data_IF_841937050489
#
_entry.id   IF_841937050489
#
_cell.length_a   1.000
_cell.length_b   1.000
_cell.length_c   1.000
_cell.angle_alpha   90.00
_cell.angle_beta   90.00
_cell.angle_gamma   90.00
#
_symmetry.space_group_name_H-M   'P 1'
#
loop_
_entity.id
_entity.type
_entity.pdbx_description
1 polymer ?
#
# COMPACT_ATOMS: atom_id res chain seq x y z
N UNK A 1 24.55 11.26 -3.84
CA UNK A 1 24.92 10.42 -4.82
C UNK A 1 25.75 9.32 -4.41
N UNK A 2 25.34 8.01 -5.27
CA UNK A 2 26.28 6.90 -4.45
C UNK A 2 27.19 6.54 -5.99
N UNK A 3 27.94 5.65 -5.65
CA UNK A 3 29.33 5.49 -6.65
C UNK A 3 28.43 4.05 -6.74
N UNK A 4 28.17 3.51 -8.48
CA UNK A 4 27.57 2.58 -8.58
C UNK A 4 28.60 1.50 -8.43
N UNK A 5 29.55 1.52 -8.37
CA UNK A 5 30.66 0.75 -8.48
C UNK A 5 30.56 -0.53 -6.70
N UNK A 6 29.91 0.29 -5.54
CA UNK A 6 29.49 -0.10 -4.51
C UNK A 6 28.20 -0.74 -4.21
N UNK A 7 27.38 -0.33 -5.51
CA UNK A 7 26.18 -0.79 -5.72
C UNK A 7 26.13 -2.30 -6.49
N UNK A 8 24.73 -2.98 -5.82
CA UNK A 8 24.69 -4.38 -5.81
C UNK A 8 23.39 -4.17 -6.80
N UNK A 9 22.74 -3.61 -5.85
CA UNK A 9 21.02 -3.75 -6.75
C UNK A 9 20.61 -2.20 -6.96
N UNK A 10 20.32 -1.97 -8.38
CA UNK A 10 19.93 -0.72 -8.87
C UNK A 10 18.47 -0.76 -8.99
N UNK A 11 17.27 -0.14 -8.45
CA UNK A 11 15.99 0.45 -8.30
C UNK A 11 15.27 1.81 -9.38
N UNK A 12 14.54 1.04 -10.47
CA UNK A 12 14.48 2.45 -11.18
C UNK A 12 13.35 2.99 -11.12
N UNK A 13 13.35 4.03 -11.30
CA UNK A 13 12.11 4.69 -11.36
C UNK A 13 11.79 5.96 -12.52
N UNK A 14 11.27 5.66 -13.26
CA UNK A 14 10.77 6.08 -14.41
C UNK A 14 9.58 7.20 -15.26
N UNK A 15 9.19 7.04 -13.71
CA UNK A 15 7.56 7.70 -13.92
C UNK A 15 7.56 8.76 -12.75
N UNK A 16 7.60 10.60 -13.19
CA UNK A 16 7.58 11.27 -12.41
C UNK A 16 6.66 11.61 -11.10
N UNK A 17 5.19 10.86 -11.64
CA UNK A 17 4.00 11.10 -10.50
C UNK A 17 4.15 10.13 -9.60
N UNK A 18 3.81 10.84 -8.61
CA UNK A 18 3.77 9.68 -6.68
C UNK A 18 2.75 8.34 -7.50
N UNK A 19 3.42 7.53 -7.10
CA UNK A 19 1.93 6.38 -7.03
C UNK A 19 2.35 4.81 -6.00
N UNK A 20 1.29 4.26 -6.09
CA UNK A 20 1.75 2.77 -5.09
C UNK A 20 3.49 2.41 -5.20
N UNK A 21 2.95 2.11 -6.19
CA UNK A 21 4.65 1.38 -6.45
C UNK A 21 5.79 2.36 -6.07
N UNK A 22 5.92 3.56 -6.55
CA UNK A 22 6.96 4.80 -5.87
C UNK A 22 6.74 5.24 -4.35
N UNK A 23 5.57 4.67 -3.58
CA UNK A 23 5.88 4.39 -2.31
C UNK A 23 6.44 3.69 -1.43
N UNK A 24 6.20 2.63 -2.44
CA UNK A 24 6.96 1.34 -1.87
C UNK A 24 8.23 1.79 -2.02
N UNK A 25 9.11 1.87 -3.19
CA UNK A 25 10.74 1.91 -3.38
C UNK A 25 10.40 2.93 -2.33
N UNK A 26 10.20 3.90 -2.01
CA UNK A 26 10.41 5.34 -1.11
C UNK A 26 10.53 4.60 0.63
N UNK A 27 9.82 3.82 1.05
CA UNK A 27 9.75 3.03 1.90
C UNK A 27 10.62 2.02 2.43
N UNK A 28 10.83 1.32 1.15
CA UNK A 28 11.32 -0.17 1.42
C UNK A 28 12.87 -0.11 1.33
N UNK A 29 13.53 0.74 0.36
CA UNK A 29 14.77 1.12 -0.09
C UNK A 29 15.24 1.62 1.63
N UNK A 30 15.40 2.24 2.11
CA UNK A 30 15.69 2.47 3.73
C UNK A 30 16.03 1.28 4.50
N UNK A 31 14.70 0.78 4.45
CA UNK A 31 14.56 -0.67 5.83
C UNK A 31 16.08 -1.87 4.49
N UNK A 32 15.97 -2.04 3.40
CA UNK A 32 16.99 -2.64 2.55
C UNK A 32 18.29 -2.21 2.62
N UNK A 33 18.60 -1.19 3.18
CA UNK A 33 19.70 -0.83 3.18
C UNK A 33 20.23 -0.79 4.67
N UNK A 34 19.53 -0.42 5.48
CA UNK A 34 19.93 -0.98 7.03
C UNK A 34 20.24 -2.21 7.33
N UNK A 35 19.60 -3.28 6.49
CA UNK A 35 19.89 -5.10 6.27
C UNK A 35 21.24 -4.78 5.69
N UNK A 36 21.59 -4.10 5.29
CA UNK A 36 23.65 -4.03 4.67
C UNK A 36 23.02 -4.61 2.75
N UNK A 37 21.88 -4.37 2.65
CA UNK A 37 21.85 -3.97 0.99
C UNK A 37 22.44 -2.77 0.14
N UNK A 38 23.00 -3.44 -0.49
CA UNK A 38 23.70 -2.47 -1.48
C UNK A 38 22.93 -1.91 -2.34
N UNK A 39 21.84 -1.29 -2.41
CA UNK A 39 20.70 -0.54 -2.92
C UNK A 39 20.91 1.18 -3.47
N UNK A 40 20.87 1.44 -4.80
CA UNK A 40 20.16 2.43 -5.12
C UNK A 40 19.18 3.11 -6.12
N UNK A 41 18.69 3.87 -6.25
CA UNK A 41 17.59 4.29 -7.08
C UNK A 41 18.12 4.80 -8.01
N UNK A 42 17.25 4.60 -9.51
CA UNK A 42 17.93 5.45 -10.57
C UNK A 42 16.48 5.84 -11.33
N UNK A 43 16.64 6.88 -11.40
CA UNK A 43 15.23 8.11 -12.74
C UNK A 43 15.18 9.54 -11.35
N UNK A 44 13.71 9.52 -11.61
CA UNK A 44 13.25 10.95 -11.42
C UNK A 44 12.20 10.68 -10.16
N UNK A 45 11.74 12.01 -9.25
CA UNK A 45 10.27 12.17 -8.70
C UNK A 45 10.48 11.14 -7.57
N UNK A 46 11.95 10.98 -6.74
CA UNK A 46 12.04 10.13 -5.63
C UNK A 46 12.46 11.09 -4.65
N UNK A 47 12.53 11.06 -3.32
CA UNK A 47 13.14 11.71 -2.28
C UNK A 47 14.44 12.13 -2.55
N UNK A 48 15.62 13.14 -2.74
CA UNK A 48 17.19 13.24 -2.72
C UNK A 48 18.01 12.73 -1.53
N UNK A 49 17.27 12.27 0.13
CA UNK A 49 17.92 11.32 1.09
C UNK A 49 17.60 9.67 0.46
N UNK A 50 17.31 9.43 -0.47
CA UNK A 50 17.28 8.43 -1.24
C UNK A 50 19.30 7.97 -2.08
N UNK A 51 19.94 6.74 -1.84
CA UNK A 51 20.60 6.95 -2.67
C UNK A 51 20.52 6.69 -4.08
N UNK A 52 20.83 7.54 -4.61
CA UNK A 52 20.65 7.55 -6.34
C UNK A 52 21.63 7.41 -6.95
N UNK A 53 22.37 6.51 -8.54
CA UNK A 53 22.82 6.51 -9.26
C UNK A 53 22.57 7.39 -10.74
N UNK A 54 23.40 8.36 -11.07
CA UNK A 54 23.36 8.45 -12.38
C UNK A 54 23.13 7.96 -13.66
N UNK A 55 22.33 8.11 -14.39
CA UNK A 55 22.42 7.21 -16.06
C UNK A 55 23.67 7.05 -16.42
N UNK A 56 24.61 8.26 -16.75
CA UNK A 56 25.65 7.77 -17.16
C UNK A 56 26.46 6.95 -16.68
N UNK A 57 26.57 6.55 -15.36
CA UNK A 57 27.34 5.68 -14.34
C UNK A 57 26.51 4.28 -14.96
N UNK A 58 25.66 3.99 -15.79
CA UNK A 58 25.42 2.69 -16.15
C UNK A 58 26.36 2.04 -17.12
N UNK A 59 27.61 2.62 -17.83
CA UNK A 59 28.78 2.19 -18.17
C UNK A 59 29.62 1.30 -17.10
N UNK A 60 29.43 1.43 -15.85
CA UNK A 60 29.72 0.14 -15.15
C UNK A 60 29.52 -0.88 -15.12
N UNK A 61 27.71 -1.14 -15.49
CA UNK A 61 27.00 -2.46 -15.49
C UNK A 61 28.24 -3.65 -16.46
N UNK A 62 29.08 -3.27 -16.97
CA UNK A 62 29.68 -4.22 -17.89
C UNK A 62 30.66 -4.91 -16.63
N UNK A 63 31.44 -4.15 -15.60
CA UNK A 63 32.01 -4.40 -14.70
C UNK A 63 31.36 -5.18 -13.43
N UNK A 64 31.52 -6.39 -13.11
CA UNK A 64 31.40 -6.90 -11.75
C UNK A 64 31.19 -6.11 -10.16
N UNK A 65 30.07 -6.39 -9.33
CA UNK A 65 30.40 -5.77 -7.81
C UNK A 65 31.62 -6.86 -7.26
N UNK A 66 32.46 -5.75 -6.28
CA UNK A 66 33.39 -7.01 -5.67
C UNK A 66 32.23 -8.22 -5.09
N UNK A 67 32.94 -9.28 -5.05
CA UNK A 67 32.40 -10.64 -4.50
C UNK A 67 31.01 -11.38 -4.90
N UNK A 68 30.36 -10.57 -5.75
CA UNK A 68 29.43 -10.55 -6.94
C UNK A 68 29.56 -11.39 -8.12
N UNK A 69 28.88 -12.03 -8.73
CA UNK A 69 28.49 -12.16 -10.30
C UNK A 69 27.92 -11.39 -11.21
N UNK A 70 27.17 -10.60 -10.82
CA UNK A 70 26.29 -9.88 -11.53
C UNK A 70 25.52 -8.22 -10.84
N UNK A 71 25.06 -7.92 -11.18
CA UNK A 71 24.07 -7.03 -10.14
C UNK A 71 22.61 -7.20 -10.54
N UNK A 72 21.91 -6.93 -9.52
CA UNK A 72 20.53 -6.95 -9.71
C UNK A 72 19.77 -5.70 -10.29
N UNK A 73 18.75 -5.69 -11.31
CA UNK A 73 17.87 -4.70 -11.74
C UNK A 73 16.71 -5.12 -11.16
N UNK A 74 16.05 -3.99 -10.20
CA UNK A 74 14.65 -4.60 -9.68
C UNK A 74 13.87 -3.46 -10.30
N UNK A 75 13.20 -3.67 -11.65
CA UNK A 75 12.16 -3.09 -12.37
C UNK A 75 10.08 -3.90 -11.76
N UNK A 76 9.78 -2.42 -11.79
CA UNK A 76 8.18 -2.68 -11.20
C UNK A 76 7.42 -2.33 -12.41
N UNK A 77 7.35 -1.84 -13.06
CA UNK A 77 6.48 -1.35 -14.51
C UNK A 77 7.64 -1.85 -16.14
N UNK A 78 6.74 -2.20 -17.14
CA UNK A 78 7.04 -2.09 -18.01
C UNK A 78 8.53 -1.22 -18.75
N UNK A 79 7.94 -0.13 -18.42
CA UNK A 79 9.15 1.04 -19.05
C UNK A 79 10.26 1.01 -18.27
N UNK A 80 10.59 0.51 -17.32
CA UNK A 80 11.70 -0.49 -16.55
C UNK A 80 12.69 -1.59 -16.72
N UNK A 81 11.61 -2.45 -17.18
CA UNK A 81 12.05 -3.87 -17.94
C UNK A 81 12.54 -3.72 -19.10
N UNK A 82 12.06 -3.01 -20.36
CA UNK A 82 12.41 -3.15 -21.59
C UNK A 82 14.08 -2.35 -21.48
N UNK A 83 14.59 -1.43 -20.82
CA UNK A 83 15.70 -0.92 -20.60
C UNK A 83 16.72 -2.33 -20.23
N UNK A 84 16.23 -2.67 -19.33
CA UNK A 84 17.04 -3.88 -18.66
C UNK A 84 17.88 -5.00 -19.16
N UNK A 85 16.56 -5.57 -20.43
CA UNK A 85 16.43 -6.29 -21.46
C UNK A 85 17.52 -5.98 -22.29
N UNK A 86 17.21 -4.63 -23.07
CA UNK A 86 18.29 -4.24 -23.98
C UNK A 86 19.89 -3.91 -23.51
N UNK A 87 20.08 -3.75 -22.23
CA UNK A 87 21.23 -3.43 -20.99
C UNK A 87 21.77 -4.85 -21.26
N UNK A 88 21.28 -6.06 -20.54
CA UNK A 88 21.45 -7.27 -20.46
C UNK A 88 21.74 -8.07 -21.61
N UNK A 89 20.13 -8.07 -22.41
CA UNK A 89 20.90 -9.31 -23.55
C UNK A 89 21.78 -8.48 -24.91
N UNK A 90 21.42 -7.37 -25.04
CA UNK A 90 21.99 -6.81 -26.04
C UNK A 90 23.62 -5.71 -25.72
N UNK A 91 23.49 -5.13 -24.95
CA UNK A 91 25.03 -4.75 -24.55
C UNK A 91 25.62 -5.51 -23.81
N UNK A 92 25.22 -7.15 -23.74
CA UNK A 92 25.43 -7.98 -22.66
C UNK A 92 26.02 -7.25 -21.00
N UNK A 93 25.56 -6.27 -20.46
CA UNK A 93 26.38 -6.22 -19.62
C UNK A 93 25.62 -7.15 -18.17
N UNK A 94 26.47 -7.39 -17.13
CA UNK A 94 26.61 -8.35 -16.24
C UNK A 94 25.53 -7.74 -14.84
N UNK A 95 24.09 -7.94 -15.65
CA UNK A 95 23.05 -7.48 -14.76
C UNK A 95 21.89 -9.08 -14.63
N UNK A 96 21.47 -9.23 -13.84
CA UNK A 96 19.88 -9.74 -13.80
C UNK A 96 18.75 -9.12 -13.40
N UNK A 97 17.69 -9.47 -13.96
CA UNK A 97 16.55 -8.86 -13.98
C UNK A 97 15.92 -9.62 -12.95
N UNK A 98 15.03 -8.71 -11.90
CA UNK A 98 14.00 -8.71 -11.45
C UNK A 98 13.24 -8.16 -11.48
N UNK A 99 11.58 -8.54 -11.50
CA UNK A 99 9.97 -7.82 -11.80
C UNK A 99 9.37 -7.96 -10.72
N UNK A 100 8.95 -6.70 -9.63
CA UNK A 100 7.41 -6.95 -9.18
C UNK A 100 6.28 -6.32 -9.60
N UNK A 101 5.00 -7.63 -9.88
CA UNK A 101 3.92 -6.68 -10.21
C UNK A 101 3.17 -6.91 -9.09
N UNK A 102 2.12 -5.94 -8.63
CA UNK A 102 1.13 -5.95 -7.97
C UNK A 102 -0.45 -6.19 -8.69
N UNK A 103 -0.79 -6.53 -10.15
CA UNK A 103 -1.25 -5.53 -11.15
C UNK A 103 -2.20 -7.19 -11.08
N UNK A 104 -3.78 -6.86 -10.58
CA UNK A 104 -4.54 -7.76 -10.64
C UNK A 104 -5.44 -7.92 -12.01
N UNK A 105 -4.79 -7.51 -12.97
CA UNK A 105 -5.13 -7.98 -14.61
C UNK A 105 -4.57 -8.82 -15.10
N UNK A 106 -5.15 -9.79 -16.32
CA UNK A 106 -4.75 -9.85 -17.78
C UNK A 106 -3.91 -8.82 -18.21
N UNK A 107 -1.66 -9.66 -18.11
CA UNK A 107 -0.99 -8.75 -19.41
C UNK A 107 -1.56 -8.56 -20.09
N UNK A 108 -1.10 -7.68 -21.24
CA UNK A 108 -0.90 -7.56 -22.54
C UNK A 108 -0.14 -8.50 -23.15
N UNK A 109 0.12 -8.78 -24.63
CA UNK A 109 0.92 -9.76 -25.00
C UNK A 109 2.25 -9.21 -24.83
N UNK A 110 2.60 -7.74 -25.15
CA UNK A 110 3.78 -7.12 -24.76
C UNK A 110 4.44 -7.52 -23.73
N UNK A 111 3.38 -6.92 -22.51
CA UNK A 111 3.99 -7.46 -20.97
C UNK A 111 3.61 -8.45 -20.93
N UNK A 112 3.55 -9.41 -21.15
CA UNK A 112 3.32 -11.09 -21.16
C UNK A 112 5.11 -11.66 -21.78
N UNK A 113 5.37 -10.89 -23.34
CA UNK A 113 6.87 -11.03 -23.70
C UNK A 113 8.27 -10.76 -23.17
N UNK A 114 7.51 -9.20 -22.21
CA UNK A 114 8.83 -8.45 -21.18
C UNK A 114 8.76 -9.58 -20.24
N UNK A 115 7.79 -10.20 -19.67
CA UNK A 115 7.75 -10.45 -17.85
C UNK A 115 8.52 -11.87 -18.15
N UNK A 116 8.03 -12.60 -19.62
CA UNK A 116 9.10 -14.02 -19.77
C UNK A 116 10.60 -13.67 -19.59
N UNK A 117 11.01 -12.43 -20.11
CA UNK A 117 12.63 -12.29 -19.88
C UNK A 117 13.39 -11.97 -18.84
N UNK A 118 12.38 -11.80 -17.46
CA UNK A 118 13.13 -11.62 -16.35
C UNK A 118 13.70 -12.83 -15.53
N UNK A 119 14.68 -12.62 -14.63
CA UNK A 119 15.49 -13.88 -14.00
C UNK A 119 14.90 -14.23 -12.95
N UNK A 120 13.89 -13.38 -12.34
CA UNK A 120 12.93 -14.14 -11.37
C UNK A 120 11.54 -12.95 -11.45
N UNK A 121 10.69 -12.91 -11.04
CA UNK A 121 8.94 -12.57 -11.10
C UNK A 121 9.15 -12.81 -9.21
N UNK A 122 8.04 -11.97 -8.84
CA UNK A 122 7.94 -11.19 -7.54
C UNK A 122 5.88 -10.71 -7.96
N UNK A 123 5.42 -11.42 -7.10
CA UNK A 123 4.03 -11.21 -6.70
C UNK A 123 3.86 -10.75 -5.41
N UNK A 124 2.70 -9.84 -5.73
CA UNK A 124 2.58 -9.51 -4.08
C UNK A 124 1.51 -9.63 -3.44
N UNK A 125 0.79 -10.92 -3.72
CA UNK A 125 0.11 -11.59 -3.21
C UNK A 125 -0.60 -12.42 -4.10
N UNK A 126 -0.87 -13.66 -3.35
CA UNK A 126 -1.61 -15.10 -4.03
C UNK A 126 -2.90 -14.58 -5.56
N UNK A 127 -3.34 -13.68 -5.51
CA UNK A 127 -4.53 -13.11 -6.20
C UNK A 127 -3.18 -12.71 -7.57
N UNK A 128 -2.63 -11.73 -7.36
CA UNK A 128 -1.53 -11.22 -8.40
C UNK A 128 -0.89 -11.96 -8.90
N UNK A 129 -0.27 -13.39 -8.55
CA UNK A 129 0.39 -14.41 -8.88
C UNK A 129 -0.71 -15.38 -9.76
N UNK A 130 -2.00 -15.36 -9.86
CA UNK A 130 -2.70 -15.62 -10.52
C UNK A 130 -2.87 -15.45 -11.82
N UNK A 131 -2.48 -14.05 -12.03
CA UNK A 131 -2.38 -13.21 -13.24
C UNK A 131 -1.41 -13.30 -14.15
N UNK A 132 0.01 -14.23 -13.44
CA UNK A 132 0.98 -14.29 -13.85
C UNK A 132 1.37 -15.45 -15.18
N UNK A 133 1.85 -15.81 -16.01
CA UNK A 133 1.93 -17.26 -16.69
C UNK A 133 3.50 -17.65 -16.48
N UNK A 134 4.41 -17.05 -16.12
CA UNK A 134 5.56 -17.98 -15.23
C UNK A 134 5.77 -17.68 -13.93
N UNK A 135 6.88 -18.85 -12.85
CA UNK A 135 6.72 -18.73 -12.37
C UNK A 135 7.05 -17.46 -11.29
N UNK A 136 6.66 -17.42 -10.57
CA UNK A 136 6.89 -16.25 -9.37
C UNK A 136 6.91 -16.80 -7.99
N UNK A 137 7.57 -15.96 -6.99
CA UNK A 137 7.05 -15.62 -5.80
C UNK A 137 6.32 -14.75 -5.05
N UNK A 138 5.65 -15.24 -4.39
CA UNK A 138 4.90 -14.44 -3.44
C UNK A 138 5.52 -13.92 -2.75
N UNK A 139 5.13 -12.39 -2.40
CA UNK A 139 5.85 -11.48 -1.03
C UNK A 139 5.18 -10.54 -1.33
N UNK A 140 4.19 -10.37 0.11
CA UNK A 140 2.98 -9.38 0.41
C UNK A 140 3.97 -8.22 0.74
N UNK A 141 3.29 -7.05 0.37
CA UNK A 141 3.92 -5.86 0.88
C UNK A 141 4.03 -5.86 2.65
N UNK A 142 4.83 -5.49 3.14
CA UNK A 142 5.04 -4.96 4.44
C UNK A 142 4.95 -3.80 4.61
N UNK A 143 4.25 -3.20 5.71
CA UNK A 143 4.53 -2.12 6.84
C UNK A 143 5.17 -1.80 7.75
N UNK A 144 5.78 -0.42 7.91
CA UNK A 144 6.36 0.61 8.32
C UNK A 144 5.67 0.22 10.07
N UNK A 145 5.83 -0.44 11.05
CA UNK A 145 5.35 -0.48 12.35
C UNK A 145 5.93 0.21 12.84
N UNK A 146 6.74 1.33 12.52
CA UNK A 146 7.51 2.19 13.26
C UNK A 146 7.11 3.84 13.02
N UNK A 147 6.24 3.93 12.20
CA UNK A 147 5.38 5.18 11.42
C UNK A 147 4.23 4.43 12.19
N UNK A 148 3.51 3.57 11.18
CA UNK A 148 2.30 3.02 11.51
C UNK A 148 2.51 2.38 13.11
N UNK A 149 1.94 2.95 14.10
CA UNK A 149 1.75 2.27 15.41
C UNK A 149 0.33 2.82 16.30
N UNK A 150 0.04 2.29 16.86
CA UNK A 150 -0.81 2.60 17.71
C UNK A 150 -0.98 4.35 18.52
N UNK A 151 -1.38 4.89 19.17
CA UNK A 151 -1.27 6.42 19.84
C UNK A 151 -1.08 5.80 21.30
N UNK A 152 -0.33 7.10 22.31
CA UNK A 152 -0.40 6.64 23.69
C UNK A 152 -1.57 6.50 24.43
N UNK A 153 -2.39 7.57 23.62
CA UNK A 153 -3.69 8.48 24.28
C UNK A 153 -4.90 8.63 22.99
N UNK A 154 -5.42 8.18 23.11
CA UNK A 154 -6.79 7.86 21.64
C UNK A 154 -6.98 9.43 21.53
N UNK A 155 -7.59 10.08 22.76
CA UNK A 155 -8.26 11.08 23.06
C UNK A 155 -7.34 12.42 22.62
N UNK A 156 -5.90 12.22 23.08
CA UNK A 156 -5.24 13.07 22.71
C UNK A 156 -4.66 13.19 21.41
N UNK A 157 -4.69 11.94 20.96
CA UNK A 157 -4.67 11.84 19.29
C UNK A 157 -5.58 12.66 18.28
N UNK A 158 -6.81 12.66 18.92
CA UNK A 158 -7.94 13.23 18.44
C UNK A 158 -8.10 14.88 18.55
N UNK A 159 -7.62 14.98 19.50
CA UNK A 159 -7.54 16.55 20.02
C UNK A 159 -6.50 17.01 19.14
N UNK A 160 -5.53 16.62 18.42
CA UNK A 160 -4.02 17.29 17.48
C UNK A 160 -4.64 17.60 16.45
N UNK A 161 -6.10 16.58 16.12
CA UNK A 161 -6.51 17.10 14.86
C UNK A 161 -7.71 17.86 14.67
N UNK A 162 -8.09 18.26 15.94
CA UNK A 162 -9.15 19.43 15.93
C UNK A 162 -10.74 18.34 16.15
N UNK A 163 -10.71 16.80 16.23
CA UNK A 163 -11.49 15.90 16.40
C UNK A 163 -12.19 15.99 17.70
N UNK A 164 -13.59 15.82 17.81
CA UNK A 164 -13.92 15.83 19.13
C UNK A 164 -13.37 14.02 19.64
N UNK A 165 -12.50 14.49 21.17
CA UNK A 165 -12.07 13.24 21.58
C UNK A 165 -12.91 12.28 22.03
N UNK A 166 -14.59 12.59 22.72
CA UNK A 166 -15.46 11.94 23.17
C UNK A 166 -16.00 11.10 21.91
N UNK A 167 -15.85 11.56 20.77
CA UNK A 167 -16.70 10.47 19.44
C UNK A 167 -15.71 9.46 18.88
N UNK A 168 -16.38 8.34 18.71
CA UNK A 168 -15.19 7.50 18.29
C UNK A 168 -15.69 7.38 16.36
N UNK A 169 -14.62 7.29 15.60
CA UNK A 169 -14.26 7.59 14.14
C UNK A 169 -13.97 6.31 13.68
N UNK A 170 -15.08 6.21 12.62
CA UNK A 170 -14.93 5.73 11.39
C UNK A 170 -14.17 6.22 10.17
N UNK A 171 -13.06 5.81 9.10
CA UNK A 171 -12.38 6.08 8.26
C UNK A 171 -12.22 5.65 7.17
N UNK A 172 -12.09 6.45 5.84
CA UNK A 172 -11.64 5.94 4.48
C UNK A 172 -11.12 6.69 3.92
N UNK A 173 -9.56 6.31 3.95
CA UNK A 173 -8.47 7.02 3.38
C UNK A 173 -8.23 6.51 2.09
N UNK A 174 -7.81 8.06 1.03
CA UNK A 174 -7.14 7.56 -0.34
C UNK A 174 -7.91 8.83 -1.06
N UNK A 175 -7.94 8.84 -2.57
CA UNK A 175 -7.95 9.48 -3.61
C UNK A 175 -9.58 9.63 -3.70
N UNK A 176 -10.64 10.58 -3.32
CA UNK A 176 -11.73 10.37 -3.95
C UNK A 176 -12.03 10.30 -4.86
N UNK A 177 -13.00 9.65 -5.16
CA UNK A 177 -12.72 8.59 -6.41
C UNK A 177 -14.16 7.28 -6.64
N UNK A 178 -14.84 6.85 -7.42
CA UNK A 178 -15.61 6.03 -7.21
C UNK A 178 -15.35 4.70 -7.53
N UNK A 179 -13.66 4.34 -7.91
CA UNK A 179 -13.00 3.36 -8.13
C UNK A 179 -12.65 3.12 -6.72
N UNK A 180 -12.60 4.17 -5.52
CA UNK A 180 -11.94 3.99 -4.34
C UNK A 180 -13.48 3.71 -3.55
N UNK A 181 -14.29 4.01 -3.77
CA UNK A 181 -15.70 3.47 -3.29
C UNK A 181 -16.02 4.47 -2.05
N UNK A 182 -15.44 5.68 -2.25
CA UNK A 182 -15.45 6.60 -1.51
C UNK A 182 -17.25 7.04 -1.12
N UNK A 183 -17.90 6.64 -1.78
CA UNK A 183 -19.69 6.70 -2.42
C UNK A 183 -20.26 5.79 -1.39
N UNK A 184 -19.79 4.58 -1.37
CA UNK A 184 -19.94 3.36 -0.50
C UNK A 184 -20.31 3.85 1.11
N UNK A 185 -18.70 4.69 1.22
CA UNK A 185 -18.32 4.22 2.90
C UNK A 185 -19.49 5.79 3.08
N UNK A 186 -19.48 6.63 2.32
CA UNK A 186 -20.25 7.98 2.65
C UNK A 186 -22.01 7.33 3.00
N UNK A 187 -22.36 6.72 2.18
CA UNK A 187 -23.66 6.51 1.95
C UNK A 187 -24.12 5.43 3.22
N UNK A 188 -23.06 4.51 3.45
CA UNK A 188 -22.89 3.56 4.42
C UNK A 188 -22.79 4.68 5.89
N UNK A 189 -21.86 5.26 5.97
CA UNK A 189 -22.10 6.26 7.12
C UNK A 189 -23.63 7.28 7.27
N UNK A 190 -23.91 7.75 6.18
CA UNK A 190 -25.49 8.62 6.37
C UNK A 190 -26.57 7.21 6.74
N UNK A 191 -26.35 5.84 6.51
CA UNK A 191 -27.12 4.72 6.74
C UNK A 191 -26.86 4.63 8.46
N UNK A 192 -25.77 5.00 8.69
CA UNK A 192 -25.53 4.19 10.42
C UNK A 192 -25.19 5.59 11.28
N UNK A 193 -24.90 6.34 11.19
CA UNK A 193 -24.61 7.35 12.25
C UNK A 193 -25.92 7.97 12.61
N UNK A 194 -27.11 8.08 11.99
CA UNK A 194 -28.05 9.01 12.53
C UNK A 194 -28.82 7.97 14.13
N UNK A 195 -28.62 6.80 13.80
CA UNK A 195 -28.95 6.26 15.33
C UNK A 195 -27.36 5.70 16.02
N UNK A 196 -26.46 6.45 15.95
CA UNK A 196 -25.06 6.10 16.90
C UNK A 196 -24.58 7.57 16.95
N UNK A 197 -25.28 8.94 18.37
CA UNK A 197 -24.61 9.70 17.89
C UNK A 197 -23.46 9.65 18.37
N UNK A 198 -22.55 8.62 19.38
CA UNK A 198 -21.22 8.61 19.47
C UNK A 198 -20.11 8.39 18.49
N UNK A 199 -20.62 8.14 17.18
CA UNK A 199 -19.90 7.83 16.19
C UNK A 199 -19.84 9.00 15.11
N UNK A 200 -18.79 9.55 14.73
CA UNK A 200 -18.16 10.56 13.62
C UNK A 200 -17.46 9.19 12.03
N UNK A 201 -17.31 10.35 11.21
CA UNK A 201 -16.88 9.51 9.87
C UNK A 201 -15.71 10.52 9.27
N UNK A 202 -14.48 10.31 8.89
CA UNK A 202 -13.41 10.97 8.41
C UNK A 202 -13.00 10.22 6.72
N UNK A 203 -12.99 11.22 5.74
CA UNK A 203 -13.02 10.64 4.69
C UNK A 203 -11.60 11.81 4.14
N UNK A 204 -10.36 10.76 4.40
CA UNK A 204 -8.50 11.76 4.50
C UNK A 204 -8.38 11.80 2.86
N UNK A 205 -8.20 12.58 2.13
CA UNK A 205 -7.59 12.60 1.11
C UNK A 205 -8.81 13.35 0.04
N UNK A 206 -7.94 13.58 -1.53
CA UNK A 206 -8.66 14.85 -2.42
C UNK A 206 -9.33 14.09 -4.02
N UNK A 207 -10.70 14.89 -4.27
CA UNK A 207 -10.72 14.20 -5.87
C UNK A 207 -9.50 15.23 -6.59
N UNK A 208 -9.35 14.75 -8.12
CA UNK A 208 -8.47 15.61 -8.97
C UNK A 208 -8.76 15.35 -10.27
N UNK A 209 -9.31 16.97 -10.98
CA UNK A 209 -9.86 17.10 -11.90
C UNK A 209 -10.60 16.30 -12.87
N UNK A 210 -11.17 15.13 -13.16
CA UNK A 210 -12.21 15.16 -13.20
C UNK A 210 -13.42 14.06 -12.73
N UNK A 211 -12.97 14.13 -11.07
CA UNK A 211 -13.13 13.38 -10.02
C UNK A 211 -14.11 14.32 -8.87
N UNK A 212 -13.77 16.08 -9.20
CA UNK A 212 -13.91 17.34 -8.47
C UNK A 212 -15.76 16.97 -8.20
N UNK A 213 -16.47 16.48 -9.05
CA UNK A 213 -17.89 17.03 -9.41
C UNK A 213 -18.56 15.66 -8.62
N UNK A 214 -18.00 14.28 -8.44
CA UNK A 214 -17.86 13.64 -7.56
C UNK A 214 -18.05 13.36 -5.99
N UNK A 215 -16.95 14.69 -5.64
CA UNK A 215 -16.38 14.53 -4.35
C UNK A 215 -17.88 15.99 -3.92
N UNK A 216 -17.59 16.69 -4.47
CA UNK A 216 -18.93 17.38 -4.80
C UNK A 216 -20.38 16.81 -4.26
N UNK A 217 -20.30 16.58 -5.04
CA UNK A 217 -22.42 15.38 -4.69
C UNK A 217 -22.16 14.82 -3.74
N UNK A 218 -20.85 13.71 -2.92
CA UNK A 218 -20.80 13.30 -2.16
C UNK A 218 -20.99 14.27 -0.71
N UNK A 219 -20.63 15.27 -0.71
CA UNK A 219 -20.70 16.44 0.11
C UNK A 219 -22.01 16.92 0.16
N UNK A 220 -22.63 16.96 -0.74
CA UNK A 220 -24.03 17.09 -1.08
C UNK A 220 -24.90 16.62 -0.47
N UNK A 221 -24.86 15.09 -0.50
CA UNK A 221 -25.50 14.06 -0.09
C UNK A 221 -25.27 13.97 1.75
N UNK A 222 -24.06 14.66 2.19
CA UNK A 222 -23.79 14.61 3.68
C UNK A 222 -25.00 15.49 4.26
N UNK A 223 -24.92 16.82 3.59
CA UNK A 223 -25.31 17.96 4.10
C UNK A 223 -27.07 17.93 4.05
N UNK A 224 -27.51 17.39 3.08
CA UNK A 224 -28.71 16.42 3.08
C UNK A 224 -29.14 16.09 3.79
N UNK A 225 -28.12 15.08 4.26
CA UNK A 225 -28.59 14.08 5.38
C UNK A 225 -28.17 14.78 6.67
N UNK A 226 -28.08 16.07 6.80
CA UNK A 226 -27.94 16.89 8.26
C UNK A 226 -26.70 15.75 8.91
N UNK A 227 -25.94 15.83 8.32
CA UNK A 227 -24.69 15.24 8.87
C UNK A 227 -22.97 15.48 8.85
N UNK A 228 -23.28 16.82 8.20
CA UNK A 228 -21.82 17.66 7.76
C UNK A 228 -21.15 18.39 8.73
N UNK A 229 -21.53 17.57 10.33
CA UNK A 229 -20.55 17.71 11.09
C UNK A 229 -20.41 16.45 11.67
N UNK A 230 -20.15 15.17 11.00
CA UNK A 230 -20.20 14.24 11.43
C UNK A 230 -19.76 13.25 11.22
N UNK A 231 -19.72 13.45 9.18
CA UNK A 231 -19.18 13.14 7.69
C UNK A 231 -18.36 14.11 7.48
N UNK A 232 -16.78 14.32 8.23
CA UNK A 232 -15.84 14.94 7.76
C UNK A 232 -15.01 15.00 7.15
N UNK A 233 -15.03 15.44 5.45
CA UNK A 233 -13.80 15.49 3.95
C UNK A 233 -12.33 16.52 4.85
N UNK A 234 -11.85 16.13 5.28
CA UNK A 234 -10.63 16.52 5.96
C UNK A 234 -9.50 16.94 5.14
N UNK A 235 -9.62 16.58 3.60
CA UNK A 235 -8.46 16.68 2.15
C UNK A 235 -7.12 15.47 2.65
N UNK A 236 -6.54 16.10 2.03
CA UNK A 236 -5.53 15.55 1.39
C UNK A 236 -4.21 16.09 2.86
N UNK A 237 -3.47 15.01 3.20
CA UNK A 237 -2.60 15.20 4.16
C UNK A 237 -1.10 14.33 4.10
N UNK A 238 -0.27 14.79 4.90
CA UNK A 238 1.15 14.03 4.35
C UNK A 238 1.59 13.58 6.32
N UNK A 239 0.72 13.66 7.03
CA UNK A 239 0.97 12.93 8.36
C UNK A 239 -0.63 12.15 8.60
N UNK A 240 -0.48 11.61 7.47
CA UNK A 240 -1.76 10.09 7.44
C UNK A 240 -1.82 9.37 8.47
N UNK A 241 -0.33 8.37 9.56
CA UNK A 241 -0.51 8.03 10.08
C UNK A 241 -1.62 8.52 11.41
N UNK A 242 -1.34 9.64 11.95
CA UNK A 242 -1.84 10.57 13.18
C UNK A 242 -3.72 10.23 12.60
N UNK A 243 -3.49 10.23 11.36
CA UNK A 243 -5.06 10.47 11.30
C UNK A 243 -5.60 9.01 11.48
N UNK A 244 -5.04 7.85 11.06
CA UNK A 244 -5.25 6.37 11.23
C UNK A 244 -5.11 6.46 12.97
N UNK A 245 -4.12 6.99 14.01
CA UNK A 245 -4.02 6.95 15.32
C UNK A 245 -5.50 7.38 15.69
N UNK A 246 -6.22 8.31 15.26
CA UNK A 246 -7.54 9.21 15.84
C UNK A 246 -8.77 8.09 15.30
N UNK A 247 -8.55 7.53 14.81
CA UNK A 247 -9.69 5.86 13.65
C UNK A 247 -9.98 4.75 15.65
N UNK A 248 -11.06 4.50 15.14
CA UNK A 248 -11.65 3.47 16.04
C UNK A 248 -12.34 2.02 15.11
N UNK A 249 -12.35 2.28 13.87
CA UNK A 249 -12.69 1.35 12.68
C UNK A 249 -12.05 2.07 11.15
N UNK A 250 -11.68 1.31 10.47
CA UNK A 250 -11.11 1.61 9.40
C UNK A 250 -11.95 0.63 8.19
N UNK A 251 -12.34 1.52 7.10
CA UNK A 251 -13.44 0.87 5.93
C UNK A 251 -12.76 1.45 4.59
N UNK A 252 -12.24 0.09 3.90
CA UNK A 252 -11.81 0.13 3.06
C UNK A 252 -12.62 -0.65 1.49
N UNK A 253 -13.50 0.49 1.60
CA UNK A 253 -14.41 -0.12 0.56
C UNK A 253 -14.49 0.17 -1.33
N UNK A 254 -13.11 0.16 -1.66
CA UNK A 254 -12.52 -0.33 -3.07
C UNK A 254 -13.15 -1.42 -3.59
N UNK A 255 -13.85 -1.05 -5.16
CA UNK A 255 -14.23 -1.29 -6.10
C UNK A 255 -13.20 -2.56 -6.46
N UNK A 256 -11.82 -2.08 -6.72
CA UNK A 256 -10.47 -2.15 -7.43
C UNK A 256 -9.55 -1.73 -6.82
N UNK A 257 -8.31 -2.79 -6.21
CA UNK A 257 -6.99 -2.35 -5.63
C UNK A 257 -6.58 -3.71 -6.74
N UNK A 258 -5.00 -2.96 -6.57
CA UNK A 258 -3.85 -3.95 -6.89
C UNK A 258 -2.83 -4.55 -5.92
N UNK A 259 -3.06 -3.96 -5.15
CA UNK A 259 -2.48 -4.85 -3.16
C UNK A 259 -3.35 -3.97 -2.27
N UNK A 260 -3.05 -2.65 -2.15
CA UNK A 260 -4.21 -1.92 -0.97
C UNK A 260 -3.04 -2.11 0.18
N UNK A 261 -2.50 -0.82 0.94
CA UNK A 261 -1.59 -0.93 1.88
C UNK A 261 -2.50 -0.17 2.99
N UNK A 262 -4.12 0.36 2.83
CA UNK A 262 -4.50 0.67 3.35
C UNK A 262 -5.03 0.07 4.99
N UNK A 263 -5.06 -1.07 4.72
CA UNK A 263 -5.38 -2.17 5.36
C UNK A 263 -4.74 -2.80 6.72
N UNK A 264 -3.50 -2.60 5.90
CA UNK A 264 -2.31 -3.11 6.94
C UNK A 264 -1.71 -1.07 7.51
N UNK A 265 -1.88 -0.44 7.21
CA UNK A 265 -1.69 0.90 7.54
C UNK A 265 -2.49 1.31 8.93
N UNK A 266 -3.58 0.52 8.96
CA UNK A 266 -5.16 0.63 10.08
C UNK A 266 -4.43 -0.51 10.78
N UNK A 267 -4.40 -1.54 10.69
CA UNK A 267 -4.15 -2.64 11.33
C UNK A 267 -2.60 -2.14 12.33
N UNK A 268 -1.86 -1.96 11.10
CA UNK A 268 -0.61 -1.69 12.39
C UNK A 268 -1.03 0.00 13.44
N UNK A 269 -1.88 0.32 12.95
CA UNK A 269 -1.98 1.75 13.99
C UNK A 269 -3.17 1.31 14.98
N UNK A 270 -3.28 -0.07 14.97
CA UNK A 270 -4.82 -0.38 15.91
C UNK A 270 -6.12 -0.52 15.92
N UNK A 271 -6.20 -0.46 14.64
CA UNK A 271 -7.31 -0.14 13.79
C UNK A 271 -7.93 -1.04 13.16
N UNK A 272 -9.26 -1.94 14.01
CA UNK A 272 -9.64 -3.14 13.07
C UNK A 272 -10.19 -2.70 11.19
N UNK A 273 -10.59 -3.52 10.31
CA UNK A 273 -10.76 -3.02 8.90
C UNK A 273 -12.37 -3.39 8.89
N UNK A 274 -13.11 -2.96 7.94
CA UNK A 274 -14.00 -3.73 7.23
C UNK A 274 -13.31 -3.40 5.70
N UNK A 275 -13.28 -4.33 4.67
CA UNK A 275 -12.96 -4.07 3.38
C UNK A 275 -13.49 -4.92 2.32
N UNK A 276 -13.44 -4.39 1.18
CA UNK A 276 -14.16 -5.16 -0.19
C UNK A 276 -12.93 -6.42 -0.31
N UNK A 277 -13.78 -7.08 -0.71
CA UNK A 277 -13.03 -8.40 -1.57
C UNK A 277 -12.19 -8.05 -2.40
N UNK A 278 -10.96 -7.65 -2.21
CA UNK A 278 -10.00 -6.65 -3.40
C UNK A 278 -8.63 -6.96 -3.43
N UNK A 279 -7.96 -6.43 -3.99
CA UNK A 279 -6.39 -6.46 -3.63
C UNK A 279 -6.01 -7.39 -2.93
N UNK A 280 -5.03 -7.29 -2.66
CA UNK A 280 -4.44 -8.42 -1.23
C UNK A 280 -5.43 -8.59 -0.13
N UNK A 281 -6.86 -7.86 0.36
CA UNK A 281 -7.31 -7.63 1.40
C UNK A 281 -7.67 -9.23 2.04
N UNK A 282 -8.19 -10.20 1.44
CA UNK A 282 -8.16 -11.32 1.62
C UNK A 282 -7.13 -11.89 2.25
N UNK A 283 -6.10 -11.33 2.04
CA UNK A 283 -4.52 -12.56 2.25
C UNK A 283 -4.30 -11.35 3.76
N UNK A 284 -4.49 -10.29 3.78
CA UNK A 284 -4.15 -9.43 5.13
C UNK A 284 -4.80 -9.43 5.92
N UNK A 285 -6.73 -9.37 5.96
CA UNK A 285 -7.62 -9.56 6.97
C UNK A 285 -7.59 -11.18 7.11
N UNK A 286 -7.86 -11.40 8.58
CA UNK A 286 -7.95 -12.91 9.08
C UNK A 286 -9.37 -12.56 9.56
N UNK A 287 -10.25 -13.49 9.54
CA UNK A 287 -11.60 -14.02 9.90
C UNK A 287 -11.63 -14.68 11.08
N UNK A 288 -12.84 -15.17 11.72
CA UNK A 288 -12.76 -16.02 13.06
C UNK A 288 -12.36 -15.76 13.65
N UNK A 289 -11.41 -16.53 14.69
CA UNK A 289 -11.13 -16.49 16.12
C UNK A 289 -9.87 -15.61 16.58
N UNK A 290 -9.48 -15.12 15.36
CA UNK A 290 -8.41 -14.20 15.32
C UNK A 290 -8.88 -13.24 14.92
N UNK A 291 -9.87 -12.92 14.40
CA UNK A 291 -10.75 -11.63 13.43
C UNK A 291 -9.66 -10.27 13.55
N UNK A 292 -9.49 -9.87 12.57
CA UNK A 292 -8.45 -8.17 12.35
C UNK A 292 -9.42 -7.84 11.69
N UNK A 293 -10.71 -7.90 11.35
CA UNK A 293 -11.93 -7.31 9.97
C UNK A 293 -12.86 -8.31 10.03
N UNK A 294 -13.26 -7.99 8.63
CA UNK A 294 -14.29 -8.16 8.20
C UNK A 294 -13.66 -7.89 6.48
N UNK A 295 -14.31 -9.14 5.58
CA UNK A 295 -14.23 -8.96 4.35
C UNK A 295 -15.52 -9.10 3.69
N UNK A 296 -15.91 -8.21 2.79
CA UNK A 296 -17.08 -8.24 2.17
C UNK A 296 -17.28 -8.48 0.44
N UNK A 297 -18.14 -8.64 0.26
CA UNK A 297 -18.28 -8.20 -1.51
C UNK A 297 -18.04 -6.70 -1.86
N UNK A 298 -17.22 -6.63 -3.20
CA UNK A 298 -16.95 -5.44 -3.43
C UNK A 298 -18.48 -4.95 -4.15
N UNK A 299 -18.24 -3.49 -3.88
CA UNK A 299 -19.39 -2.91 -4.13
C UNK A 299 -20.80 -3.07 -3.77
N UNK A 300 -21.22 -3.79 -2.47
CA UNK A 300 -22.17 -4.15 -1.92
C UNK A 300 -22.69 -3.24 -0.59
N UNK A 301 -23.26 -2.53 -0.66
CA UNK A 301 -23.25 -1.14 0.34
C UNK A 301 -24.17 -2.11 1.42
N UNK A 302 -24.98 -2.64 1.22
CA UNK A 302 -25.77 -3.23 2.52
C UNK A 302 -24.55 -4.26 2.77
N UNK A 303 -23.89 -5.19 2.29
CA UNK A 303 -22.65 -6.08 3.32
C UNK A 303 -21.84 -4.51 4.09
N UNK A 304 -21.64 -3.92 3.12
CA UNK A 304 -20.60 -2.80 3.99
C UNK A 304 -21.56 -2.21 5.29
N UNK A 305 -22.52 -1.41 5.05
CA UNK A 305 -23.07 -1.21 6.23
C UNK A 305 -23.61 -2.55 7.72
N UNK A 306 -23.90 -3.39 6.98
CA UNK A 306 -23.70 -4.89 8.02
C UNK A 306 -22.17 -5.23 9.00
N UNK A 307 -21.96 -4.90 8.40
CA UNK A 307 -19.90 -4.94 8.15
C UNK A 307 -19.67 -3.96 9.50
N UNK A 308 -19.83 -2.66 9.02
CA UNK A 308 -19.52 -1.57 9.76
C UNK A 308 -19.82 -1.76 11.08
N UNK A 309 -21.59 -2.19 11.34
CA UNK A 309 -22.63 -1.90 12.19
C UNK A 309 -22.05 -3.09 13.39
N UNK A 310 -21.60 -4.35 12.78
CA UNK A 310 -21.12 -5.30 13.65
C UNK A 310 -20.18 -5.05 14.68
N UNK A 311 -19.26 -4.09 14.06
CA UNK A 311 -18.18 -3.69 15.26
C UNK A 311 -18.52 -2.19 15.86
N UNK A 312 -18.88 -1.30 14.84
CA UNK A 312 -19.60 0.05 15.83
C UNK A 312 -20.70 -0.45 17.11
N UNK A 313 -21.32 -1.68 16.97
CA UNK A 313 -22.25 -1.75 18.00
C UNK A 313 -22.23 -3.10 18.88
N UNK A 314 -20.20 -3.17 18.62
CA UNK A 314 -19.82 -4.42 19.83
C UNK A 314 -18.23 -3.94 19.82
N UNK A 315 -18.31 -3.35 21.29
CA UNK A 315 -16.96 -2.78 21.54
C UNK A 315 -15.88 -3.36 21.74
N UNK A 316 -16.47 -4.73 22.41
CA UNK A 316 -15.66 -5.76 22.99
C UNK A 316 -15.17 -6.27 21.38
N UNK A 317 -15.67 -6.84 20.88
CA UNK A 317 -14.92 -7.43 19.29
C UNK A 317 -14.40 -6.63 18.74
N UNK A 318 -14.66 -4.81 18.51
CA UNK A 318 -14.01 -4.13 18.11
C UNK A 318 -12.58 -3.79 19.05
N UNK A 319 -12.28 -3.91 19.80
CA UNK A 319 -11.11 -4.13 20.86
C UNK A 319 -10.49 -5.34 20.53
N UNK A 320 -10.99 -6.25 20.80
CA UNK A 320 -10.21 -7.49 20.23
C UNK A 320 -9.64 -7.78 18.44
N UNK A 321 -10.61 -7.33 17.67
CA UNK A 321 -10.19 -7.17 16.31
C UNK A 321 -9.20 -5.83 16.06
N UNK A 322 -8.83 -4.92 17.08
CA UNK A 322 -8.04 -3.81 17.45
C UNK A 322 -6.42 -4.63 17.29
N UNK A 323 -6.45 -4.91 18.66
CA UNK A 323 -5.40 -6.32 19.23
C UNK A 323 -4.45 -6.86 18.05
N UNK A 324 -5.86 -7.96 17.59
CA UNK A 324 -5.61 -8.82 16.62
C UNK A 324 -4.87 -8.45 15.14
N UNK A 325 -5.06 -7.46 15.20
CA UNK A 325 -4.80 -6.95 13.84
C UNK A 325 -3.30 -6.21 13.90
N UNK A 326 -3.07 -5.39 15.01
CA UNK A 326 -1.55 -4.83 15.20
C UNK A 326 -1.07 -6.21 15.69
N UNK A 327 -1.15 -7.22 16.14
CA UNK A 327 -0.42 -8.59 16.25
C UNK A 327 -0.09 -9.15 15.13
N UNK A 328 -1.09 -9.17 14.04
CA UNK A 328 -0.94 -9.81 12.85
C UNK A 328 -0.09 -8.78 12.07
N UNK A 329 -0.19 -7.33 11.73
CA UNK A 329 0.86 -6.43 11.23
C UNK A 329 2.11 -6.43 11.70
N UNK A 330 2.47 -6.65 12.69
CA UNK A 330 4.03 -6.55 13.23
C UNK A 330 4.20 -7.54 12.75
N UNK A 331 4.26 -9.27 13.34
CA UNK A 331 4.45 -10.65 12.88
C UNK A 331 4.49 -10.75 11.79
N UNK A 332 3.64 -10.58 10.44
CA UNK A 332 3.30 -11.45 9.47
C UNK A 332 3.62 -10.57 8.09
N UNK A 333 3.70 -8.86 8.48
CA UNK A 333 3.66 -8.10 7.25
C UNK A 333 4.61 -6.37 7.58
N UNK A 334 5.74 -6.59 8.94
CA UNK A 334 6.77 -5.89 9.01
C UNK A 334 7.32 -5.97 7.65
N UNK A 335 8.15 -4.45 7.63
CA UNK A 335 8.44 -3.92 5.72
C UNK A 335 10.06 -5.00 6.09
N UNK A 336 10.43 -5.03 7.12
CA UNK A 336 11.91 -5.79 7.63
C UNK A 336 11.24 -7.63 6.83
N UNK A 337 10.52 -7.89 6.71
CA UNK A 337 9.65 -9.14 6.50
C UNK A 337 10.09 -8.94 4.79
N UNK A 338 9.67 -8.08 4.22
CA UNK A 338 9.57 -7.69 2.88
C UNK A 338 11.16 -8.06 2.12
N UNK A 339 11.56 -7.05 2.96
CA UNK A 339 12.93 -6.19 2.62
C UNK A 339 14.15 -7.60 2.77
N UNK A 340 13.86 -8.21 3.74
CA UNK A 340 14.72 -9.24 3.76
C UNK A 340 13.96 -10.86 2.80
N UNK A 341 13.03 -10.72 2.91
CA UNK A 341 12.44 -11.54 1.45
C UNK A 341 12.66 -11.41 0.45
N UNK A 342 12.95 -10.24 -0.18
CA UNK A 342 13.45 -10.08 -1.70
C UNK A 342 15.17 -9.80 -1.50
N UNK A 343 15.53 -9.64 -0.15
CA UNK A 343 16.81 -9.54 -0.58
C UNK A 343 17.63 -10.67 -0.57
N UNK A 344 16.66 -12.21 -0.49
CA UNK A 344 16.99 -13.24 -0.21
C UNK A 344 17.07 -13.62 -2.01
N UNK A 345 15.98 -13.22 -2.82
CA UNK A 345 15.95 -13.28 -4.36
C UNK A 345 17.26 -12.77 -4.64
N UNK A 346 17.34 -11.51 -4.20
CA UNK A 346 18.99 -10.59 -5.05
C UNK A 346 19.69 -11.80 -4.48
N UNK A 347 20.68 -12.34 -3.38
CA UNK A 347 21.44 -13.33 -2.77
C UNK A 347 21.67 -14.00 -3.93
N UNK A 348 20.45 -14.72 -4.11
CA UNK A 348 20.65 -16.10 -5.00
C UNK A 348 20.73 -15.73 -6.51
N UNK A 349 20.66 -14.68 -7.40
CA UNK A 349 20.92 -14.29 -8.55
C UNK A 349 22.19 -13.99 -7.94
N UNK A 350 22.60 -13.65 -7.90
CA UNK A 350 23.96 -12.77 -7.86
C UNK A 350 25.41 -13.78 -7.03
N UNK A 351 24.81 -15.02 -6.69
CA UNK A 351 25.89 -16.01 -6.42
C UNK A 351 26.13 -16.81 -7.83
#
# INVERSE_FOLDING_TARGET
MADIRDIEIIAPNFKRRLSGVTSTIIQLIPVQRNLGQKIAVLGSGLPKSLPSVRFRDLIHLWQKPAGRRCRVWHARRNVEMLPAILLRDLLRMKIRIVFTSASQRRHTGWSKFLISRMDAVIATSAKTAAYLEVPSTVILHGIDTHRFRPPVDKATAKRALDLDPSRKYAGCFGRVRHQKGTDLFVDSMIALLPSRPEWGAIVAGRATGPHLAFEAELKDRVAKAGLADRILFVGEHTNIPDWYRALDLFVAPQRWEGFGLTPLEAMASGVPVVASDVGAFSELIAEGPHETGLIIPAGNLEAMVDGAAAFMDDLPRLAAAAANGLSRASRNFAIDGEAQAIGAIYDRLMR
#
